data_IF_270441865746
#
_entry.id   IF_270441865746
#
_cell.length_a   1.000
_cell.length_b   1.000
_cell.length_c   1.000
_cell.angle_alpha   90.00
_cell.angle_beta   90.00
_cell.angle_gamma   90.00
#
_symmetry.space_group_name_H-M   'P 1'
#
loop_
_entity.id
_entity.type
_entity.pdbx_description
1 polymer ?
#
# COMPACT_ATOMS: atom_id res chain seq x y z
N UNK A 1 -27.37 -42.33 -38.26
CA UNK A 1 -26.10 -41.94 -38.86
C UNK A 1 -26.20 -40.26 -38.38
N UNK A 2 -25.20 -39.56 -37.92
CA UNK A 2 -24.37 -38.25 -37.64
C UNK A 2 -26.00 -37.78 -36.69
N UNK A 3 -25.04 -36.53 -36.12
CA UNK A 3 -23.81 -36.59 -35.67
C UNK A 3 -23.99 -35.35 -34.22
N UNK A 4 -23.12 -35.02 -33.29
CA UNK A 4 -22.52 -34.25 -32.30
C UNK A 4 -23.16 -32.68 -32.33
N UNK A 5 -23.24 -31.71 -31.61
CA UNK A 5 -22.81 -30.01 -31.27
C UNK A 5 -23.70 -29.70 -30.80
N UNK A 6 -23.83 -29.59 -29.36
CA UNK A 6 -22.40 -28.61 -28.30
C UNK A 6 -22.61 -27.17 -28.91
N UNK A 7 -22.39 -27.09 -27.97
CA UNK A 7 -21.64 -24.84 -28.12
C UNK A 7 -23.01 -23.95 -28.18
N UNK A 8 -23.45 -23.37 -27.58
CA UNK A 8 -22.84 -22.63 -27.02
C UNK A 8 -23.44 -21.80 -25.48
N UNK A 9 -23.06 -22.51 -24.26
CA UNK A 9 -23.23 -21.96 -23.13
C UNK A 9 -22.12 -20.07 -22.89
N UNK A 10 -22.82 -19.73 -23.36
CA UNK A 10 -22.05 -17.61 -22.84
C UNK A 10 -21.84 -18.41 -21.68
N UNK A 11 -20.74 -18.61 -21.24
CA UNK A 11 -20.28 -18.15 -19.90
C UNK A 11 -20.10 -16.52 -19.58
N UNK A 12 -20.70 -16.47 -18.85
CA UNK A 12 -20.28 -15.09 -17.88
C UNK A 12 -19.08 -15.52 -17.49
N UNK A 13 -17.89 -15.31 -17.65
CA UNK A 13 -16.24 -15.22 -16.69
C UNK A 13 -16.71 -13.71 -16.43
N UNK A 14 -17.45 -13.42 -15.24
CA UNK A 14 -17.03 -12.25 -14.28
C UNK A 14 -15.81 -12.21 -13.96
N UNK A 15 -14.92 -11.15 -14.40
CA UNK A 15 -13.29 -11.17 -14.14
C UNK A 15 -13.15 -11.00 -12.48
N UNK A 16 -13.07 -11.74 -11.94
CA UNK A 16 -12.86 -12.25 -10.18
C UNK A 16 -10.87 -11.51 -9.82
N UNK A 17 -10.70 -10.85 -10.91
CA UNK A 17 -9.10 -10.28 -10.53
C UNK A 17 -9.20 -8.83 -9.53
N UNK A 18 -10.78 -7.94 -10.07
CA UNK A 18 -10.59 -6.65 -9.91
C UNK A 18 -10.66 -6.58 -7.90
N UNK A 19 -11.14 -7.75 -7.32
CA UNK A 19 -11.32 -7.66 -6.04
C UNK A 19 -10.05 -8.13 -5.18
N UNK A 20 -8.98 -8.92 -5.76
CA UNK A 20 -7.63 -9.09 -5.23
C UNK A 20 -6.93 -7.71 -4.82
N UNK A 21 -6.82 -6.91 -6.19
CA UNK A 21 -5.73 -6.40 -5.91
C UNK A 21 -5.72 -5.42 -4.88
N UNK A 22 -6.70 -4.74 -4.32
CA UNK A 22 -7.18 -3.86 -3.35
C UNK A 22 -7.00 -4.63 -1.92
N UNK A 23 -7.37 -5.29 -1.29
CA UNK A 23 -6.59 -6.58 -0.47
C UNK A 23 -5.09 -6.39 -0.57
N UNK A 24 -4.45 -6.79 -1.69
CA UNK A 24 -3.02 -6.76 -1.46
C UNK A 24 -2.65 -5.09 -1.23
N UNK A 25 -3.60 -4.23 -1.67
CA UNK A 25 -2.66 -2.55 -1.58
C UNK A 25 -2.97 -2.47 0.24
N UNK A 26 -4.15 -2.59 0.82
CA UNK A 26 -4.25 -2.78 2.08
C UNK A 26 -2.71 -3.57 3.38
N UNK A 27 -2.84 -4.61 2.40
CA UNK A 27 -2.17 -5.15 3.21
C UNK A 27 -0.74 -4.57 3.24
N UNK A 28 -0.13 -4.33 1.85
CA UNK A 28 0.95 -3.57 1.34
C UNK A 28 1.09 -1.99 2.33
N UNK A 29 0.04 -1.05 2.37
CA UNK A 29 -0.68 -0.02 3.68
C UNK A 29 -0.26 -0.45 4.74
N UNK A 30 -0.39 -1.16 5.22
CA UNK A 30 -0.34 -2.13 6.46
C UNK A 30 0.89 -2.56 7.10
N UNK A 31 1.83 -2.79 5.82
CA UNK A 31 3.09 -3.54 6.29
C UNK A 31 4.04 -2.42 6.18
N UNK A 32 3.85 -0.95 5.22
CA UNK A 32 3.97 -0.24 5.69
C UNK A 32 4.56 1.29 7.14
N UNK A 33 2.84 1.02 7.32
CA UNK A 33 2.76 1.71 8.94
C UNK A 33 3.25 0.90 9.56
N UNK A 34 3.44 -0.11 10.06
CA UNK A 34 4.66 -0.89 10.79
C UNK A 34 5.85 -0.94 10.80
N UNK A 35 6.02 -0.25 9.53
CA UNK A 35 7.35 -0.70 9.13
C UNK A 35 7.89 1.24 9.64
N UNK A 36 7.09 1.71 9.79
CA UNK A 36 7.41 3.52 10.07
C UNK A 36 7.28 3.91 11.37
N UNK A 37 6.45 2.61 12.13
CA UNK A 37 6.16 2.67 13.81
C UNK A 37 7.70 2.07 13.94
N UNK A 38 7.98 1.35 13.62
CA UNK A 38 9.23 0.18 14.23
C UNK A 38 10.33 1.41 13.94
N UNK A 39 10.32 2.15 13.35
CA UNK A 39 11.54 3.27 12.87
C UNK A 39 11.32 4.14 13.80
N UNK A 40 10.01 4.63 13.99
CA UNK A 40 10.13 5.86 15.03
C UNK A 40 10.13 5.64 16.23
N UNK A 41 9.92 4.27 16.72
CA UNK A 41 10.08 3.59 17.98
C UNK A 41 11.72 3.58 18.13
N UNK A 42 12.51 3.00 17.38
CA UNK A 42 13.55 2.86 17.06
C UNK A 42 14.64 4.32 17.16
N UNK A 43 14.07 5.71 16.44
CA UNK A 43 14.52 6.97 17.24
C UNK A 43 14.29 7.50 18.04
N UNK A 44 13.16 6.70 18.90
CA UNK A 44 12.71 7.38 20.06
C UNK A 44 13.56 6.87 21.11
N UNK A 45 13.48 5.43 20.57
CA UNK A 45 14.72 4.49 21.70
C UNK A 45 16.12 4.91 21.95
N UNK A 46 16.88 5.27 20.66
CA UNK A 46 17.84 5.59 20.60
C UNK A 46 18.21 7.75 21.28
N UNK A 47 17.21 8.36 21.35
CA UNK A 47 16.70 9.14 21.88
C UNK A 47 16.77 9.32 23.73
N UNK A 48 17.28 9.17 24.27
CA UNK A 48 17.51 9.14 26.35
C UNK A 48 16.76 10.33 26.49
N UNK A 49 16.91 10.88 26.10
CA UNK A 49 15.85 12.52 26.47
C UNK A 49 14.00 12.48 26.47
N UNK A 50 13.83 11.41 25.75
CA UNK A 50 12.36 11.23 25.36
C UNK A 50 11.76 10.94 26.71
N UNK A 51 10.70 11.39 27.69
CA UNK A 51 9.74 10.39 28.52
C UNK A 51 9.07 9.67 27.77
N UNK A 52 8.59 9.05 28.98
CA UNK A 52 8.22 7.48 28.74
C UNK A 52 6.87 7.72 28.28
N UNK A 53 5.94 9.35 28.92
CA UNK A 53 4.65 9.48 28.33
C UNK A 53 4.26 9.95 26.89
N UNK A 54 5.72 10.67 26.78
CA UNK A 54 5.68 11.16 25.34
C UNK A 54 6.02 10.19 24.33
N UNK A 55 6.78 8.74 24.53
CA UNK A 55 6.52 7.51 23.63
C UNK A 55 5.28 6.87 23.57
N UNK A 56 4.76 7.25 24.39
CA UNK A 56 3.32 6.94 24.27
C UNK A 56 2.25 7.48 23.15
N UNK A 57 2.87 8.49 23.82
CA UNK A 57 1.90 9.85 22.97
C UNK A 57 2.45 9.61 21.10
N UNK A 58 3.67 9.50 21.04
CA UNK A 58 4.21 9.32 19.52
C UNK A 58 3.10 7.96 19.11
N UNK A 59 3.59 6.89 19.62
CA UNK A 59 2.87 5.86 19.13
C UNK A 59 1.81 6.21 18.94
N UNK A 60 0.45 6.39 20.00
CA UNK A 60 -0.83 6.49 19.18
C UNK A 60 -1.15 7.51 18.23
N UNK A 61 0.03 8.83 18.20
CA UNK A 61 -0.05 9.25 16.86
C UNK A 61 0.13 8.61 15.27
N UNK A 62 1.27 8.08 15.55
CA UNK A 62 1.50 7.12 14.28
C UNK A 62 0.34 6.23 14.05
N UNK A 63 -0.48 5.59 14.86
CA UNK A 63 -1.37 4.50 15.01
C UNK A 63 -2.46 5.03 14.18
N UNK A 64 -3.00 6.04 14.43
CA UNK A 64 -3.90 6.45 13.86
C UNK A 64 -3.66 7.34 12.77
N UNK A 65 -2.67 8.05 12.84
CA UNK A 65 -1.74 8.13 10.73
C UNK A 65 -2.41 7.10 9.64
N UNK A 66 -1.62 5.70 10.59
CA UNK A 66 -1.47 4.20 10.21
C UNK A 66 -3.20 3.99 9.37
N UNK A 67 -4.08 4.74 10.68
CA UNK A 67 -5.66 3.72 10.57
C UNK A 67 -6.01 4.89 9.33
N UNK A 68 -5.55 6.03 9.15
CA UNK A 68 -6.30 6.96 7.47
C UNK A 68 -5.55 6.11 6.45
N UNK A 69 -4.60 5.73 6.58
CA UNK A 69 -3.84 5.16 5.20
C UNK A 69 -5.14 4.27 4.21
N UNK A 70 -5.81 3.70 5.28
CA UNK A 70 -6.38 2.63 4.36
C UNK A 70 -8.05 2.64 4.06
N UNK A 71 -8.61 3.96 3.72
CA UNK A 71 -9.64 4.64 3.31
C UNK A 71 -9.67 4.20 1.26
N UNK A 72 -9.63 3.05 1.24
CA UNK A 72 -9.78 2.37 0.07
C UNK A 72 -10.79 2.63 -0.88
N UNK A 73 -12.39 3.57 -0.67
CA UNK A 73 -13.02 4.02 -0.90
C UNK A 73 -12.19 4.79 -2.11
N UNK A 74 -11.25 5.35 -2.55
CA UNK A 74 -11.24 6.30 -3.42
C UNK A 74 -10.53 5.70 -4.55
N UNK A 75 -9.50 4.57 -4.43
CA UNK A 75 -9.15 3.45 -5.40
C UNK A 75 -9.93 2.82 -6.08
N UNK A 76 -11.17 3.08 -6.11
CA UNK A 76 -12.36 1.70 -6.68
C UNK A 76 -12.72 2.56 -8.26
N UNK A 77 -12.42 3.63 -8.30
CA UNK A 77 -12.20 4.61 -9.54
C UNK A 77 -11.17 4.31 -10.53
N UNK A 78 -9.79 4.02 -9.68
CA UNK A 78 -8.44 3.88 -10.28
C UNK A 78 -8.13 2.66 -10.35
N UNK A 79 -8.56 1.34 -10.80
CA UNK A 79 -7.99 -0.35 -10.46
C UNK A 79 -6.34 -0.29 -11.02
N UNK A 80 -5.86 0.52 -12.02
CA UNK A 80 -5.01 0.42 -12.57
C UNK A 80 -3.82 0.96 -11.43
N UNK A 81 -4.12 1.67 -10.86
CA UNK A 81 -3.16 2.50 -10.09
C UNK A 81 -2.75 1.99 -9.05
N UNK A 82 -3.82 0.66 -8.34
CA UNK A 82 -3.83 -0.48 -7.15
C UNK A 82 -2.56 -1.39 -7.01
N UNK A 83 -2.12 -1.99 -8.54
CA UNK A 83 -0.86 -2.47 -8.49
C UNK A 83 0.30 -1.97 -8.28
N UNK A 84 0.62 -0.62 -8.88
CA UNK A 84 1.50 0.03 -8.79
C UNK A 84 1.84 0.82 -7.16
N UNK A 85 0.72 1.00 -7.14
CA UNK A 85 0.54 1.60 -5.70
C UNK A 85 1.15 0.59 -4.73
N UNK A 86 0.17 -0.62 -4.54
CA UNK A 86 0.87 -1.77 -3.68
C UNK A 86 2.56 -1.77 -4.24
N UNK A 87 2.89 -2.00 -5.74
CA UNK A 87 4.69 -1.90 -5.75
C UNK A 87 5.37 -1.49 -4.72
N UNK A 88 4.34 0.24 -5.27
CA UNK A 88 5.54 1.38 -4.38
C UNK A 88 5.55 0.96 -2.97
N UNK A 89 4.09 0.68 -2.26
CA UNK A 89 4.19 0.28 -0.45
C UNK A 89 5.48 -0.44 0.02
N UNK A 90 4.84 -1.72 -0.87
CA UNK A 90 6.00 -2.88 -0.86
C UNK A 90 7.32 -2.29 -0.95
N UNK A 91 7.74 -1.74 -1.86
CA UNK A 91 9.16 -1.49 -1.72
C UNK A 91 9.92 -0.52 -0.58
N UNK A 92 8.96 0.48 -0.41
CA UNK A 92 8.60 1.45 0.75
C UNK A 92 9.45 0.60 2.17
N UNK A 93 8.77 -0.98 2.05
CA UNK A 93 8.41 -0.89 3.72
C UNK A 93 9.67 -2.49 3.37
N UNK A 94 10.66 -2.69 2.90
CA UNK A 94 11.65 -3.13 2.78
C UNK A 94 12.28 -2.12 3.37
N UNK A 95 12.97 -1.36 3.06
CA UNK A 95 13.80 -0.10 3.26
C UNK A 95 14.43 -0.45 4.63
N UNK A 96 15.68 0.30 4.84
CA UNK A 96 16.30 0.21 6.79
C UNK A 96 15.53 1.33 6.98
N UNK A 97 15.38 1.77 8.33
CA UNK A 97 14.83 2.67 8.95
C UNK A 97 15.81 3.85 8.72
N UNK A 98 16.80 4.16 8.12
CA UNK A 98 17.83 5.81 8.12
C UNK A 98 17.02 6.04 6.43
N UNK A 99 16.97 5.01 5.84
CA UNK A 99 16.58 5.02 3.90
C UNK A 99 14.76 5.80 3.98
N UNK A 100 13.98 5.22 4.86
CA UNK A 100 12.82 5.63 5.05
C UNK A 100 12.55 6.77 5.71
N UNK A 101 13.38 6.87 6.57
CA UNK A 101 13.31 8.37 7.75
C UNK A 101 13.87 9.33 6.94
N UNK A 102 15.12 9.35 6.27
CA UNK A 102 15.70 10.01 5.69
C UNK A 102 15.49 10.74 4.30
N UNK A 103 14.72 9.51 3.66
CA UNK A 103 14.56 9.56 1.79
C UNK A 103 13.84 11.25 1.90
N UNK A 104 14.78 11.86 0.66
CA UNK A 104 14.38 12.73 -0.22
C UNK A 104 14.11 11.80 -1.64
N UNK A 105 14.83 10.53 -1.59
CA UNK A 105 14.65 9.76 -3.23
C UNK A 105 13.42 8.57 -2.41
N UNK A 106 12.55 8.89 -3.89
CA UNK A 106 11.74 7.80 -4.11
C UNK A 106 12.42 6.28 -4.64
N UNK A 107 11.37 5.01 -4.51
CA UNK A 107 11.99 4.15 -4.78
C UNK A 107 11.96 3.66 -6.27
N UNK A 108 12.26 3.03 -7.19
CA UNK A 108 11.59 3.01 -8.85
C UNK A 108 10.59 2.37 -8.68
N UNK A 109 9.77 1.92 -7.59
CA UNK A 109 8.11 1.35 -8.03
C UNK A 109 7.55 1.93 -7.70
N UNK A 110 7.91 2.84 -6.74
CA UNK A 110 7.00 4.35 -6.38
C UNK A 110 7.12 5.64 -7.54
N UNK A 111 8.16 6.06 -8.38
CA UNK A 111 8.17 6.08 -9.21
C UNK A 111 7.65 6.37 -10.72
N UNK A 112 7.66 4.57 -10.42
CA UNK A 112 6.14 4.16 -11.88
C UNK A 112 5.13 4.55 -11.27
N UNK A 113 4.67 4.05 -10.01
CA UNK A 113 2.95 4.55 -9.59
C UNK A 113 3.00 5.64 -10.19
N UNK A 114 3.57 7.50 -9.77
CA UNK A 114 3.59 8.51 -9.64
C UNK A 114 3.65 8.65 -11.35
N UNK A 115 4.47 8.01 -12.36
CA UNK A 115 4.26 8.54 -13.83
C UNK A 115 2.46 8.00 -14.48
N UNK A 116 2.45 6.91 -13.38
CA UNK A 116 0.46 6.67 -13.79
C UNK A 116 -0.08 7.33 -13.28
N UNK A 117 -0.15 7.64 -12.30
CA UNK A 117 -1.20 8.58 -11.61
C UNK A 117 -1.33 10.09 -12.10
N UNK A 118 -0.14 10.61 -12.57
CA UNK A 118 -0.46 11.72 -13.40
C UNK A 118 -0.75 11.66 -14.43
N UNK A 119 -1.26 10.69 -14.92
CA UNK A 119 -2.22 10.64 -16.02
C UNK A 119 -3.97 10.61 -15.89
N UNK A 120 -4.16 10.62 -14.47
CA UNK A 120 -5.67 11.16 -14.04
C UNK A 120 -5.39 12.46 -13.17
N UNK A 121 -4.43 13.28 -13.05
CA UNK A 121 -4.42 14.53 -12.80
C UNK A 121 -5.52 15.57 -13.45
N UNK A 122 -6.37 15.63 -14.74
CA UNK A 122 -6.33 16.65 -15.95
C UNK A 122 -7.99 16.38 -15.87
#
# INVERSE_FOLDING_TARGET
MLNKGLFLGVSAMISASALAGVNELNQAATQLCSKVKVCIQQEVAGNGDIPASMKVMVDNMVSQMCQQFVSIAEFNEYHELVEPATACLESMAVQNCATLMESEQETPACAEYQKIADKYEN
#
